data_IF_068779890096
#
_entry.id   IF_068779890096
#
_cell.length_a   1.000
_cell.length_b   1.000
_cell.length_c   1.000
_cell.angle_alpha   90.00
_cell.angle_beta   90.00
_cell.angle_gamma   90.00
#
_symmetry.space_group_name_H-M   'P 1'
#
loop_
_entity.id
_entity.type
_entity.pdbx_description
1 polymer ?
#
# COMPACT_ATOMS: atom_id res chain seq x y z
N UNK A 1 -9.31 -12.21 -16.45
CA UNK A 1 -8.43 -11.77 -15.25
C UNK A 1 -8.21 -10.29 -16.72
N UNK A 2 -9.11 -9.38 -17.35
CA UNK A 2 -8.95 -8.21 -17.95
C UNK A 2 -9.00 -6.98 -18.34
N UNK A 3 -10.29 -6.76 -17.52
CA UNK A 3 -10.67 -5.54 -18.08
C UNK A 3 -10.28 -4.30 -17.15
N UNK A 4 -9.63 -4.93 -15.69
CA UNK A 4 -9.01 -4.34 -14.90
C UNK A 4 -7.30 -3.54 -15.22
N UNK A 5 -6.91 -4.47 -15.77
CA UNK A 5 -5.24 -4.49 -16.62
C UNK A 5 -5.21 -3.39 -17.19
N UNK A 6 -6.43 -3.15 -18.17
CA UNK A 6 -6.40 -2.63 -19.56
C UNK A 6 -6.85 -1.17 -19.29
N UNK A 7 -7.82 -0.55 -18.54
CA UNK A 7 -8.04 0.44 -17.43
C UNK A 7 -6.85 1.41 -17.17
N UNK A 8 -6.11 0.40 -16.38
CA UNK A 8 -4.95 1.19 -15.50
C UNK A 8 -4.45 1.31 -17.11
N UNK A 9 -4.31 0.85 -17.79
CA UNK A 9 -3.15 1.34 -18.84
C UNK A 9 -3.22 1.93 -19.71
N UNK A 10 -4.63 2.22 -19.95
CA UNK A 10 -5.46 3.60 -20.74
C UNK A 10 -4.99 4.86 -19.84
N UNK A 11 -5.48 4.33 -18.26
CA UNK A 11 -5.69 6.01 -17.85
C UNK A 11 -3.64 6.74 -17.57
N UNK A 12 -3.07 5.21 -17.53
CA UNK A 12 -1.55 5.73 -17.53
C UNK A 12 -0.97 6.22 -18.65
N UNK A 13 -1.31 6.10 -19.92
CA UNK A 13 -1.36 6.76 -21.44
C UNK A 13 -1.55 7.78 -21.48
N UNK A 14 -2.90 8.14 -20.66
CA UNK A 14 -3.38 9.36 -20.82
C UNK A 14 -3.19 10.34 -20.10
N UNK A 15 -1.92 10.11 -19.09
CA UNK A 15 -0.90 10.77 -17.78
C UNK A 15 -1.55 11.38 -16.78
N UNK A 16 -3.22 10.74 -16.65
CA UNK A 16 -3.97 10.96 -16.00
C UNK A 16 -3.90 10.35 -14.17
N UNK A 17 -3.20 11.31 -12.91
CA UNK A 17 -3.39 11.21 -11.46
C UNK A 17 -4.87 10.24 -11.42
N UNK A 18 -4.75 8.82 -10.27
CA UNK A 18 -5.82 8.56 -10.28
C UNK A 18 -5.89 8.17 -8.67
N UNK A 19 -6.68 7.83 -8.02
CA UNK A 19 -6.70 7.24 -6.80
C UNK A 19 -8.21 6.38 -7.03
N UNK A 20 -7.41 5.02 -6.57
CA UNK A 20 -7.91 3.89 -6.54
C UNK A 20 -8.35 2.87 -5.35
N UNK A 21 -8.95 2.46 -4.40
CA UNK A 21 -9.54 2.13 -3.65
C UNK A 21 -9.89 0.12 -3.37
N UNK A 22 -8.63 -0.13 -3.33
CA UNK A 22 -9.56 -1.51 -2.85
C UNK A 22 -8.25 -2.31 -1.76
N UNK A 23 -8.70 -3.59 -1.47
CA UNK A 23 -7.77 -4.48 -0.79
C UNK A 23 -7.39 -5.27 -1.29
N UNK A 24 -7.30 -5.49 -2.44
CA UNK A 24 -6.60 -6.39 -3.37
C UNK A 24 -5.14 -6.06 -3.49
N UNK A 25 -4.09 -7.05 -3.02
CA UNK A 25 -2.86 -6.56 -3.51
C UNK A 25 -2.11 -6.53 -4.30
N UNK A 26 -2.84 -7.46 -5.69
CA UNK A 26 -2.88 -7.40 -6.84
C UNK A 26 -2.28 -5.87 -7.76
N UNK A 27 -3.25 -4.57 -6.75
CA UNK A 27 -3.43 -3.07 -7.31
C UNK A 27 -1.87 -2.84 -7.15
N UNK A 28 -0.90 -3.43 -6.16
CA UNK A 28 0.05 -2.56 -5.98
C UNK A 28 1.30 -2.28 -7.13
N UNK A 29 0.70 -3.32 -8.10
CA UNK A 29 1.21 -3.45 -9.27
C UNK A 29 1.06 -2.23 -10.01
N UNK A 30 -0.37 -1.38 -10.17
CA UNK A 30 0.09 0.00 -10.88
C UNK A 30 -0.25 1.50 -10.26
N UNK A 31 0.08 1.51 -9.25
CA UNK A 31 0.41 2.45 -8.17
C UNK A 31 1.90 2.40 -7.66
N UNK A 32 1.62 3.87 -7.86
CA UNK A 32 3.32 4.69 -6.94
C UNK A 32 3.64 4.53 -6.09
N UNK A 33 1.94 5.08 -5.63
CA UNK A 33 1.88 5.32 -4.03
C UNK A 33 0.60 4.70 -3.26
N UNK A 34 1.30 4.46 -2.17
CA UNK A 34 -0.19 3.80 -1.08
C UNK A 34 -0.61 4.66 0.03
N UNK A 35 -1.92 4.24 0.48
CA UNK A 35 -1.98 5.26 1.39
C UNK A 35 -2.72 4.15 2.67
N UNK A 36 -1.93 4.18 3.38
CA UNK A 36 -2.51 3.01 4.60
C UNK A 36 -2.86 3.43 5.79
N UNK A 37 -4.41 3.21 5.86
CA UNK A 37 -5.15 3.69 7.24
C UNK A 37 -5.13 2.41 8.22
N UNK A 38 -4.64 2.99 9.22
CA UNK A 38 -4.63 1.86 10.21
C UNK A 38 -6.04 2.32 11.27
N UNK A 39 -6.28 1.55 12.23
CA UNK A 39 -7.46 2.28 13.50
C UNK A 39 -7.15 2.91 14.16
N UNK A 40 -7.82 4.56 14.25
CA UNK A 40 -7.57 5.69 15.11
C UNK A 40 -7.49 5.63 16.28
N UNK A 41 -5.79 5.73 16.96
CA UNK A 41 -5.91 5.99 18.27
C UNK A 41 -5.96 7.06 19.09
N UNK A 42 -7.55 6.85 20.01
CA UNK A 42 -8.08 8.17 19.92
C UNK A 42 -7.25 8.46 21.82
N UNK A 43 -6.17 7.69 21.94
CA UNK A 43 -5.44 7.92 23.32
C UNK A 43 -4.27 8.41 23.14
N UNK A 44 -3.58 8.18 21.88
CA UNK A 44 -2.50 8.90 21.44
C UNK A 44 -2.54 10.22 20.57
N UNK A 45 -3.92 10.33 19.87
CA UNK A 45 -4.39 11.00 19.45
C UNK A 45 -3.52 11.61 17.48
N UNK A 46 -2.88 10.20 17.66
CA UNK A 46 -2.33 10.03 16.39
C UNK A 46 -2.62 9.98 15.16
N UNK A 47 -1.90 10.50 13.85
CA UNK A 47 -2.82 10.68 12.52
C UNK A 47 -2.59 8.76 12.68
N UNK A 48 -3.35 8.29 11.95
CA UNK A 48 -3.77 7.10 11.17
C UNK A 48 -3.48 6.51 9.99
N UNK A 49 -3.15 7.43 9.21
CA UNK A 49 -2.94 7.23 7.67
C UNK A 49 -1.94 7.74 7.68
N UNK A 50 -0.79 7.35 6.76
CA UNK A 50 0.68 7.11 6.02
C UNK A 50 0.73 7.18 4.72
N UNK A 51 0.71 8.39 3.90
CA UNK A 51 1.22 8.07 2.59
C UNK A 51 2.77 7.30 2.25
N UNK A 52 2.96 6.09 1.43
CA UNK A 52 4.16 5.68 1.32
C UNK A 52 4.15 5.17 0.09
N UNK A 53 5.85 5.67 -0.70
CA UNK A 53 5.60 4.95 -2.14
C UNK A 53 6.06 3.48 -2.06
N UNK A 54 5.44 3.06 -2.97
CA UNK A 54 5.53 1.40 -3.14
C UNK A 54 6.97 0.86 -4.13
N UNK A 55 7.89 0.48 -2.81
CA UNK A 55 8.74 0.33 -3.34
C UNK A 55 8.77 -0.97 -2.82
N UNK A 56 9.83 -1.58 -3.48
CA UNK A 56 9.50 -3.36 -4.07
C UNK A 56 9.76 -4.55 -2.88
N UNK A 57 9.91 -3.70 -1.80
CA UNK A 57 9.80 -4.41 -0.39
C UNK A 57 8.29 -3.92 0.10
N UNK A 58 7.69 -3.31 -0.15
CA UNK A 58 6.38 -3.51 0.45
C UNK A 58 5.46 -4.65 -0.26
N UNK A 59 5.56 -5.37 -0.86
CA UNK A 59 5.13 -6.63 -1.13
C UNK A 59 5.12 -7.28 0.20
N UNK A 60 6.66 -7.20 0.95
CA UNK A 60 6.29 -8.50 1.75
C UNK A 60 5.10 -7.59 2.90
N UNK A 61 4.32 -9.05 3.65
CA UNK A 61 3.03 -8.83 4.50
C UNK A 61 3.58 -8.35 5.47
N UNK A 62 3.37 -7.31 6.31
CA UNK A 62 3.67 -6.90 7.40
C UNK A 62 3.88 -7.60 8.64
N UNK A 63 3.43 -8.87 8.66
CA UNK A 63 4.64 -10.44 9.46
C UNK A 63 5.29 -10.71 9.33
N UNK A 64 6.21 -10.21 8.49
CA UNK A 64 8.07 -10.33 8.05
C UNK A 64 8.96 -9.46 8.73
N UNK A 65 8.19 -8.65 9.32
CA UNK A 65 9.49 -7.39 9.98
C UNK A 65 9.30 -7.49 11.17
N UNK A 66 8.45 -8.18 11.80
CA UNK A 66 8.12 -8.50 13.47
C UNK A 66 8.56 -10.09 14.57
N UNK A 67 9.60 -10.36 13.30
CA UNK A 67 10.43 -11.62 14.32
C UNK A 67 11.63 -11.54 14.23
N UNK A 68 12.37 -11.03 15.44
CA UNK A 68 13.09 -11.46 16.91
C UNK A 68 14.99 -10.44 16.18
N UNK A 69 15.13 -9.66 17.06
CA UNK A 69 15.61 -9.43 17.44
C UNK A 69 15.79 -8.80 19.16
N UNK A 70 15.16 -9.84 19.68
CA UNK A 70 15.24 -10.11 20.86
C UNK A 70 15.29 -11.60 21.98
N UNK A 71 16.70 -11.67 21.41
CA UNK A 71 17.33 -13.21 22.14
C UNK A 71 18.68 -13.22 21.69
N UNK A 72 19.25 -11.94 22.82
CA UNK A 72 20.65 -11.76 23.34
C UNK A 72 20.33 -11.19 24.37
N UNK A 73 20.56 -11.90 25.23
CA UNK A 73 20.49 -12.06 26.89
C UNK A 73 20.66 -13.70 27.35
#
# INVERSE_FOLDING_TARGET
MALQARLYHEIEAAGITYISIGHRSTLFKYHNTLLHISKFDIVNNRQNWQLKPITQEAILPDSILNSDTSSFF
#
